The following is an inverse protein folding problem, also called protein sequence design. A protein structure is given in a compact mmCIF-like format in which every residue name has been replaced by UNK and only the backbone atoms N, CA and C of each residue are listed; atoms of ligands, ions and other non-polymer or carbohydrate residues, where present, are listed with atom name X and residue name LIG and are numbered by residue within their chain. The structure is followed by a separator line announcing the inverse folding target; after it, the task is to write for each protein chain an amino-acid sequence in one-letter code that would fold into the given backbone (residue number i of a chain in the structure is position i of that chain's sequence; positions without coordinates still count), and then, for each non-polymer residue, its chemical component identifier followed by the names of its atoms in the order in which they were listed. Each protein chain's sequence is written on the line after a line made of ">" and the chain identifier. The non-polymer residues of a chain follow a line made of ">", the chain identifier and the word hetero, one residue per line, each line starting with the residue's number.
data_IF_984108277022
#
_entry.id   IF_984108277022
#
_cell.length_a   1.000
_cell.length_b   1.000
_cell.length_c   1.000
_cell.angle_alpha   90.00
_cell.angle_beta   90.00
_cell.angle_gamma   90.00
#
_symmetry.space_group_name_H-M   'P 1'
#
loop_
_entity.id
_entity.type
_entity.pdbx_description
1 polymer ?
#
# COMPACT_ATOMS: atom_id res chain seq x y z
N UNK A 1 35.51 3.10 -16.89
CA UNK A 1 34.92 2.12 -16.13
C UNK A 1 33.27 2.79 -16.25
N UNK A 2 32.66 2.07 -17.70
CA UNK A 2 31.18 2.38 -17.25
C UNK A 2 30.51 1.38 -16.34
N UNK A 3 29.79 1.92 -15.05
CA UNK A 3 29.06 1.22 -14.11
C UNK A 3 28.11 0.41 -14.37
N UNK A 4 27.66 -0.43 -14.94
CA UNK A 4 27.00 -1.24 -15.01
C UNK A 4 25.77 -0.93 -14.34
N UNK A 5 24.69 -0.13 -14.64
CA UNK A 5 23.53 0.32 -14.31
C UNK A 5 22.61 -1.11 -13.65
N UNK A 6 22.75 -1.30 -12.80
CA UNK A 6 22.06 -2.21 -12.01
C UNK A 6 20.41 -2.31 -11.87
N UNK A 7 20.18 -1.18 -12.37
CA UNK A 7 18.23 -0.81 -12.64
C UNK A 7 17.24 -1.52 -12.79
N UNK A 8 17.04 -2.28 -11.53
CA UNK A 8 16.03 -3.27 -11.64
C UNK A 8 14.72 -2.52 -12.30
N UNK A 9 13.82 -2.59 -13.32
CA UNK A 9 13.13 -2.15 -14.17
C UNK A 9 11.76 -2.79 -13.57
N UNK A 10 11.78 -2.21 -12.14
CA UNK A 10 10.12 -2.76 -11.24
C UNK A 10 8.72 -2.01 -12.26
N UNK A 11 7.74 -3.00 -12.01
CA UNK A 11 6.86 -2.13 -12.32
C UNK A 11 6.18 -0.74 -11.14
N UNK A 12 7.02 0.35 -12.08
CA UNK A 12 6.21 1.24 -11.75
C UNK A 12 5.20 1.70 -11.52
N UNK A 13 4.60 0.68 -11.79
CA UNK A 13 2.63 0.43 -11.62
C UNK A 13 2.31 0.71 -10.03
N UNK A 14 3.06 -0.38 -9.68
CA UNK A 14 2.65 -0.38 -7.94
C UNK A 14 2.43 0.40 -7.24
N UNK A 15 3.67 1.37 -7.03
CA UNK A 15 3.67 2.73 -6.21
C UNK A 15 2.14 3.59 -6.25
N UNK A 16 2.23 3.91 -7.68
CA UNK A 16 1.21 4.59 -8.16
C UNK A 16 0.01 3.93 -8.29
N UNK A 17 -0.17 2.85 -8.25
CA UNK A 17 -1.38 2.34 -8.33
C UNK A 17 -2.13 2.11 -6.81
N UNK A 18 -1.19 1.51 -5.79
CA UNK A 18 -1.45 1.82 -4.38
C UNK A 18 -1.98 3.35 -3.93
N UNK A 19 -1.06 4.55 -4.42
CA UNK A 19 -1.50 5.81 -4.20
C UNK A 19 -2.69 5.90 -4.89
N UNK A 20 -2.90 5.83 -5.92
CA UNK A 20 -4.41 5.93 -6.39
C UNK A 20 -5.60 5.61 -5.55
N UNK A 21 -5.57 4.18 -5.13
CA UNK A 21 -6.08 3.73 -4.23
C UNK A 21 -6.67 3.89 -2.94
N UNK A 22 -5.87 4.26 -2.06
CA UNK A 22 -5.47 5.29 -1.17
C UNK A 22 -5.96 6.47 -0.87
N UNK A 23 -5.86 7.23 -1.87
CA UNK A 23 -6.73 8.37 -1.82
C UNK A 23 -8.14 8.50 -2.85
N UNK A 24 -8.48 7.36 -3.31
CA UNK A 24 -9.88 7.10 -3.70
C UNK A 24 -10.58 6.89 -2.43
N UNK A 25 -10.13 5.77 -1.22
CA UNK A 25 -10.90 5.68 0.23
C UNK A 25 -10.58 6.78 1.15
N UNK A 26 -9.59 7.58 0.76
CA UNK A 26 -9.42 8.76 1.42
C UNK A 26 -9.56 10.29 0.53
N UNK A 27 -10.10 10.62 0.67
CA UNK A 27 -10.59 11.74 -0.32
C UNK A 27 -10.05 13.24 0.13
N UNK A 28 -9.89 13.07 1.65
CA UNK A 28 -9.59 14.15 2.70
C UNK A 28 -8.17 14.42 2.77
N UNK A 29 -7.17 13.60 2.29
CA UNK A 29 -6.12 13.52 2.30
C UNK A 29 -5.08 14.61 0.92
N UNK A 30 -6.09 14.57 -0.52
CA UNK A 30 -6.28 16.06 -1.21
C UNK A 30 -6.52 17.02 -0.85
N UNK A 31 -5.96 18.31 -0.16
CA UNK A 31 -6.84 19.49 -0.12
C UNK A 31 -6.58 20.51 -1.56
N UNK A 32 -7.28 20.97 -1.60
CA UNK A 32 -7.07 22.37 -2.84
C UNK A 32 -6.21 23.29 -2.91
N UNK A 33 -5.33 22.82 -1.63
CA UNK A 33 -3.96 23.95 -2.00
C UNK A 33 -2.95 22.89 -2.05
N UNK A 34 -2.71 21.47 -2.47
CA UNK A 34 -2.12 20.46 -2.53
C UNK A 34 -1.09 21.04 -3.99
N UNK A 35 0.09 20.82 -4.45
CA UNK A 35 0.34 21.39 -5.80
C UNK A 35 0.94 19.84 -5.88
N UNK A 36 0.56 19.14 -7.28
CA UNK A 36 1.45 18.40 -8.22
C UNK A 36 2.65 18.29 -7.84
N UNK A 37 3.40 17.20 -7.37
CA UNK A 37 5.03 17.42 -7.57
C UNK A 37 4.96 16.19 -8.22
N UNK A 38 5.59 16.21 -9.57
CA UNK A 38 6.10 15.70 -10.57
C UNK A 38 7.50 14.81 -10.12
N UNK A 39 7.73 13.80 -10.23
CA UNK A 39 9.37 13.94 -10.29
C UNK A 39 10.14 13.91 -11.65
N UNK A 40 11.28 14.78 -11.49
CA UNK A 40 11.91 15.04 -12.73
C UNK A 40 12.63 13.75 -13.39
N UNK A 41 12.99 12.99 -12.71
CA UNK A 41 14.10 11.99 -12.90
C UNK A 41 12.98 10.51 -13.21
N UNK A 42 13.77 9.47 -13.47
CA UNK A 42 13.06 8.52 -13.45
C UNK A 42 13.42 7.85 -11.95
N UNK A 43 12.55 6.64 -11.51
CA UNK A 43 12.67 6.24 -10.29
C UNK A 43 14.11 5.03 -9.94
N UNK A 44 15.03 5.63 -9.06
CA UNK A 44 15.98 4.39 -9.24
C UNK A 44 15.94 3.71 -7.77
N UNK A 45 15.97 2.86 -8.05
CA UNK A 45 15.75 1.89 -6.63
C UNK A 45 16.69 0.93 -6.65
N UNK A 46 17.64 1.33 -5.46
CA UNK A 46 18.45 0.46 -5.00
C UNK A 46 18.75 -1.38 -5.24
N UNK A 47 19.26 -2.29 -6.00
CA UNK A 47 19.47 -2.96 -6.13
C UNK A 47 19.01 -4.66 -4.84
N UNK A 48 19.76 -4.06 -3.82
CA UNK A 48 19.57 -4.26 -2.58
C UNK A 48 18.45 -4.01 -1.99
N UNK A 49 17.17 -3.91 -2.28
CA UNK A 49 15.55 -3.76 -1.73
C UNK A 49 15.29 -4.64 -2.47
N UNK A 50 16.34 -5.39 -3.61
CA UNK A 50 15.32 -6.98 -4.33
C UNK A 50 16.21 -8.04 -3.08
N UNK A 51 17.53 -7.63 -2.41
CA UNK A 51 17.99 -8.95 -1.72
C UNK A 51 17.74 -8.96 -0.80
N UNK A 52 18.06 -10.54 0.03
CA UNK A 52 17.78 -11.35 1.44
C UNK A 52 16.34 -11.71 1.22
N UNK A 53 16.11 -12.08 2.32
CA UNK A 53 14.56 -13.47 2.35
C UNK A 53 13.29 -12.52 2.60
N UNK A 54 12.83 -12.44 0.98
CA UNK A 54 10.87 -11.60 1.48
C UNK A 54 10.30 -12.06 1.70
N UNK A 55 9.26 -11.86 1.92
CA UNK A 55 7.95 -12.24 3.19
C UNK A 55 7.36 -12.27 2.01
N UNK A 56 6.78 -13.49 1.27
CA UNK A 56 5.89 -13.95 0.15
C UNK A 56 5.16 -12.55 0.03
N UNK A 57 4.68 -11.94 -1.01
CA UNK A 57 3.53 -10.92 -1.54
C UNK A 57 2.32 -11.21 -1.14
N UNK A 58 2.02 -12.27 -0.64
CA UNK A 58 0.78 -13.03 -0.56
C UNK A 58 0.88 -13.77 0.85
N UNK A 59 1.26 -13.18 1.54
CA UNK A 59 1.05 -13.38 3.45
C UNK A 59 -0.36 -12.58 3.34
N UNK A 60 -1.47 -13.60 3.12
CA UNK A 60 -2.86 -13.48 3.64
C UNK A 60 -2.81 -13.08 5.50
N UNK A 61 -3.25 -11.99 5.57
CA UNK A 61 -3.26 -11.63 6.87
C UNK A 61 -4.34 -12.84 7.61
N UNK A 62 -3.60 -13.83 8.33
CA UNK A 62 -4.04 -14.80 8.68
C UNK A 62 -5.29 -14.25 10.19
N UNK A 63 -6.20 -13.78 9.68
CA UNK A 63 -7.63 -13.55 10.87
C UNK A 63 -8.12 -14.99 11.13
N UNK A 64 -6.65 -15.25 12.19
CA UNK A 64 -6.82 -16.31 12.82
C UNK A 64 -7.96 -16.51 14.34
N UNK A 65 -8.17 -15.59 13.94
CA UNK A 65 -9.62 -14.89 15.06
C UNK A 65 -11.03 -15.25 14.00
N UNK A 66 -11.99 -16.23 14.60
CA UNK A 66 -13.45 -15.93 14.44
C UNK A 66 -13.65 -14.60 15.16
N UNK A 67 -13.78 -14.25 13.29
CA UNK A 67 -14.87 -12.72 14.47
C UNK A 67 -15.89 -13.50 14.58
N UNK A 68 -16.20 -13.67 15.90
CA UNK A 68 -17.66 -14.11 16.50
C UNK A 68 -19.05 -13.72 15.99
N UNK A 69 -19.34 -14.26 14.99
CA UNK A 69 -20.56 -14.13 14.35
C UNK A 69 -21.83 -12.83 15.11
N UNK A 70 -21.62 -11.66 15.48
CA UNK A 70 -22.55 -11.13 16.40
C UNK A 70 -23.66 -10.98 15.81
N UNK A 71 -24.99 -11.60 15.67
CA UNK A 71 -26.16 -11.82 15.24
C UNK A 71 -26.72 -10.18 15.68
N UNK A 72 -27.73 -10.14 14.35
CA UNK A 72 -28.12 -8.65 14.93
C UNK A 72 -28.40 -8.13 16.05
N UNK A 73 -29.04 -8.85 16.81
CA UNK A 73 -29.63 -8.17 18.13
C UNK A 73 -28.62 -7.85 18.86
N UNK A 74 -27.63 -9.07 18.78
CA UNK A 74 -26.34 -8.50 20.04
C UNK A 74 -25.49 -6.68 19.52
N UNK A 75 -25.42 -6.62 18.12
CA UNK A 75 -24.82 -5.56 17.39
C UNK A 75 -26.18 -4.10 17.99
N UNK A 76 -27.05 -4.60 17.62
CA UNK A 76 -27.93 -3.60 18.98
C UNK A 76 -28.08 -3.20 20.27
N UNK A 77 -27.59 -4.46 20.97
CA UNK A 77 -27.30 -4.12 22.47
C UNK A 77 -26.71 -3.19 22.62
N UNK A 78 -25.54 -3.91 21.82
CA UNK A 78 -24.03 -3.21 22.37
C UNK A 78 -24.19 -1.51 22.27
N UNK A 79 -24.63 -0.91 20.70
CA UNK A 79 -24.92 0.80 20.85
C UNK A 79 -25.89 1.34 21.75
N UNK A 80 -26.76 0.64 22.84
CA UNK A 80 -27.61 1.00 23.66
C UNK A 80 -26.87 1.12 25.15
N UNK A 81 -26.20 1.25 25.51
CA UNK A 81 -25.15 1.56 26.81
C UNK A 81 -23.99 3.14 25.73
#
# INVERSE_FOLDING_TARGET
>A
MHAHSMAVKMPIGFHTLLCGIILQQHPGILVKSDIPCIRKSPLSLDYRLFEGEHVAYIATPSVQQPSDSLTRKQMIAELQD
#
